data_IF_685987285418
#
_entry.id   IF_685987285418
#
_cell.length_a   1.000
_cell.length_b   1.000
_cell.length_c   1.000
_cell.angle_alpha   90.00
_cell.angle_beta   90.00
_cell.angle_gamma   90.00
#
_symmetry.space_group_name_H-M   'P 1'
#
loop_
_entity.id
_entity.type
_entity.pdbx_description
1 polymer ?
#
# COMPACT_ATOMS: atom_id res chain seq x y z
N UNK A 1 54.11 -63.93 -32.31
CA UNK A 1 54.75 -62.20 -32.09
C UNK A 1 53.34 -61.77 -32.92
N UNK A 2 52.16 -60.61 -33.18
CA UNK A 2 51.82 -59.48 -33.45
C UNK A 2 50.26 -60.36 -34.37
N UNK A 3 49.11 -60.41 -33.52
CA UNK A 3 48.32 -58.79 -32.77
C UNK A 3 48.18 -57.58 -33.72
N UNK A 4 46.67 -58.08 -34.35
CA UNK A 4 46.05 -57.01 -34.51
C UNK A 4 44.36 -56.93 -34.33
N UNK A 5 44.27 -56.44 -33.04
CA UNK A 5 42.94 -55.83 -33.13
C UNK A 5 42.34 -54.84 -33.75
N UNK A 6 41.39 -54.83 -34.22
CA UNK A 6 40.55 -53.65 -34.72
C UNK A 6 39.78 -53.21 -33.98
N UNK A 7 40.35 -52.16 -33.00
CA UNK A 7 39.12 -51.33 -32.54
C UNK A 7 38.34 -49.87 -33.17
N UNK A 8 37.09 -50.83 -33.69
CA UNK A 8 36.08 -49.47 -34.26
C UNK A 8 35.49 -48.64 -33.52
N UNK A 9 36.07 -47.39 -32.98
CA UNK A 9 36.01 -46.41 -31.72
C UNK A 9 34.24 -45.85 -32.65
N UNK A 10 32.91 -45.65 -32.00
CA UNK A 10 31.94 -45.39 -32.11
C UNK A 10 32.03 -43.92 -31.88
N UNK A 11 32.18 -43.02 -32.20
CA UNK A 11 32.15 -41.68 -31.69
C UNK A 11 30.31 -41.22 -31.72
N UNK A 12 30.29 -41.00 -30.19
CA UNK A 12 28.66 -40.88 -30.37
C UNK A 12 28.69 -39.39 -30.10
N UNK A 13 28.38 -38.45 -30.97
CA UNK A 13 28.04 -37.08 -30.94
C UNK A 13 27.26 -36.62 -30.45
N UNK A 14 27.46 -36.26 -28.85
CA UNK A 14 26.54 -35.88 -28.04
C UNK A 14 26.14 -34.63 -28.20
N UNK A 15 24.98 -34.31 -29.17
CA UNK A 15 23.94 -33.06 -29.27
C UNK A 15 23.66 -32.63 -27.91
N UNK A 16 24.42 -31.97 -27.66
CA UNK A 16 23.81 -31.04 -26.86
C UNK A 16 23.21 -29.86 -26.79
N UNK A 17 21.61 -30.23 -26.79
CA UNK A 17 20.42 -29.24 -27.06
C UNK A 17 20.54 -28.14 -25.99
N UNK A 18 21.52 -27.05 -26.31
CA UNK A 18 21.44 -26.09 -25.44
C UNK A 18 19.99 -25.11 -25.22
N UNK A 19 19.22 -25.40 -24.73
CA UNK A 19 17.69 -24.97 -25.01
C UNK A 19 18.31 -23.62 -24.16
N UNK A 20 18.57 -22.46 -24.94
CA UNK A 20 18.87 -21.09 -24.35
C UNK A 20 17.21 -20.41 -24.37
N UNK A 21 17.00 -20.68 -22.74
CA UNK A 21 16.12 -20.15 -22.14
C UNK A 21 16.17 -18.41 -22.02
N UNK A 22 15.62 -18.04 -23.17
CA UNK A 22 15.59 -16.85 -22.84
C UNK A 22 14.24 -16.72 -21.76
N UNK A 23 14.87 -16.45 -20.80
CA UNK A 23 13.98 -15.92 -19.57
C UNK A 23 13.82 -14.37 -19.89
N UNK A 24 12.31 -14.06 -20.63
CA UNK A 24 11.97 -12.65 -21.05
C UNK A 24 12.41 -11.87 -19.23
N UNK A 25 13.42 -10.89 -19.19
CA UNK A 25 13.19 -9.71 -18.09
C UNK A 25 12.52 -9.47 -18.40
N UNK A 26 11.22 -9.43 -17.51
CA UNK A 26 10.17 -8.51 -17.93
C UNK A 26 10.24 -7.68 -16.58
N UNK A 27 11.44 -6.26 -17.25
CA UNK A 27 11.78 -5.12 -16.31
C UNK A 27 10.48 -4.51 -16.07
N UNK A 28 9.76 -4.52 -15.29
CA UNK A 28 8.47 -3.68 -15.02
C UNK A 28 8.53 -2.23 -14.93
N UNK A 29 8.33 -1.26 -15.86
CA UNK A 29 8.29 0.15 -16.06
C UNK A 29 7.34 0.81 -16.28
N UNK A 30 6.90 1.79 -15.31
CA UNK A 30 6.01 2.78 -15.48
C UNK A 30 6.01 3.36 -17.04
N UNK A 31 4.88 3.91 -17.64
CA UNK A 31 4.74 4.34 -19.17
C UNK A 31 5.76 5.82 -19.10
N UNK A 32 6.47 5.33 -19.94
CA UNK A 32 6.97 6.73 -20.57
C UNK A 32 8.01 7.15 -19.39
N UNK A 33 9.02 6.32 -18.66
CA UNK A 33 10.17 6.50 -17.39
C UNK A 33 9.14 8.23 -16.22
N UNK A 34 8.11 7.58 -16.44
CA UNK A 34 7.49 8.09 -14.71
C UNK A 34 7.88 8.22 -14.07
N UNK A 35 8.10 9.39 -13.18
CA UNK A 35 8.82 9.73 -12.08
C UNK A 35 8.01 10.86 -10.70
N UNK A 36 6.64 11.20 -11.51
CA UNK A 36 5.57 12.21 -10.74
C UNK A 36 5.13 11.65 -9.45
N UNK A 37 3.89 11.98 -9.08
CA UNK A 37 2.93 11.57 -8.32
C UNK A 37 1.84 10.10 -8.81
N UNK A 38 1.95 9.34 -7.65
CA UNK A 38 1.37 7.83 -8.62
C UNK A 38 -0.42 7.75 -7.54
N UNK A 39 -1.21 7.22 -7.35
CA UNK A 39 -2.23 6.09 -6.83
C UNK A 39 -1.87 5.04 -7.57
N UNK A 40 -2.31 4.20 -5.92
CA UNK A 40 -2.73 2.76 -6.53
C UNK A 40 -3.97 2.21 -5.95
N UNK A 41 -4.47 1.68 -7.08
CA UNK A 41 -5.97 0.91 -6.42
C UNK A 41 -5.55 -0.56 -6.27
N UNK A 42 -5.71 -0.67 -5.29
CA UNK A 42 -5.92 -2.05 -4.67
C UNK A 42 -7.07 -2.86 -3.95
N UNK A 43 -7.41 -3.80 -4.21
CA UNK A 43 -7.99 -4.69 -3.48
C UNK A 43 -7.64 -5.58 -2.07
N UNK A 44 -8.14 -5.85 -1.20
CA UNK A 44 -7.33 -6.22 0.25
C UNK A 44 -7.81 -6.94 0.34
N UNK A 45 -7.87 -8.11 1.59
CA UNK A 45 -8.51 -8.81 2.75
C UNK A 45 -7.55 -9.17 4.23
N UNK A 46 -8.21 -8.75 4.56
CA UNK A 46 -7.66 -8.60 5.98
C UNK A 46 -8.38 -8.74 7.49
N UNK A 47 -7.22 -8.65 8.59
CA UNK A 47 -8.09 -9.83 9.84
C UNK A 47 -7.54 -8.43 10.61
N UNK A 48 -7.48 -8.74 12.30
CA UNK A 48 -8.12 -7.54 13.30
C UNK A 48 -7.88 -8.66 14.08
N UNK A 49 -8.20 -7.91 15.62
CA UNK A 49 -8.35 -8.00 16.63
C UNK A 49 -9.77 -7.67 17.13
N UNK A 50 -10.60 -8.16 17.25
CA UNK A 50 -12.03 -7.95 17.74
C UNK A 50 -12.42 -7.30 19.27
N UNK A 51 -11.97 -5.93 19.55
CA UNK A 51 -12.39 -5.23 21.11
C UNK A 51 -13.98 -4.66 21.30
N UNK A 52 -14.11 -5.65 22.24
CA UNK A 52 -15.51 -5.77 23.18
C UNK A 52 -15.21 -4.37 23.94
N UNK A 53 -14.43 -3.80 24.45
CA UNK A 53 -14.48 -2.25 25.23
C UNK A 53 -13.09 -1.87 24.61
N UNK A 54 -12.86 -0.54 25.09
CA UNK A 54 -11.79 0.18 24.93
C UNK A 54 -10.20 -0.13 25.99
N UNK A 55 -9.22 0.20 25.70
CA UNK A 55 -8.20 -0.39 26.30
C UNK A 55 -8.12 0.87 27.44
N UNK A 56 -8.58 1.93 27.29
CA UNK A 56 -8.12 2.76 28.26
C UNK A 56 -7.03 3.71 28.48
N UNK A 57 -6.60 4.04 27.32
CA UNK A 57 -5.32 4.54 27.01
C UNK A 57 -4.39 3.74 25.89
N UNK A 58 -3.74 4.72 25.71
CA UNK A 58 -1.59 4.10 24.86
C UNK A 58 -1.25 3.50 25.79
N UNK A 59 -0.31 3.09 24.92
CA UNK A 59 0.67 1.74 25.56
C UNK A 59 0.24 0.30 25.85
N UNK A 60 -0.22 0.10 25.21
CA UNK A 60 -0.69 -1.14 24.89
C UNK A 60 -0.26 -2.10 24.02
N UNK A 61 0.66 -1.71 22.68
CA UNK A 61 1.99 -2.10 22.12
C UNK A 61 2.29 -3.19 22.62
N UNK A 62 2.23 -4.56 22.78
CA UNK A 62 2.84 -5.94 23.48
C UNK A 62 3.72 -6.52 22.74
N UNK A 63 4.31 -6.26 21.61
CA UNK A 63 5.21 -6.99 20.74
C UNK A 63 4.52 -8.08 19.72
N UNK A 64 2.84 -7.96 20.11
CA UNK A 64 2.29 -8.99 19.28
C UNK A 64 1.70 -8.37 18.44
N UNK A 65 1.37 -9.24 16.86
CA UNK A 65 0.71 -8.50 15.73
C UNK A 65 -0.74 -8.92 16.20
N UNK A 66 -0.99 -7.58 15.92
CA UNK A 66 -2.77 -7.71 16.07
C UNK A 66 -4.21 -7.47 14.51
N UNK A 67 -3.19 -6.97 13.86
CA UNK A 67 -3.63 -6.90 12.18
C UNK A 67 -2.63 -7.14 11.49
N UNK A 68 -3.31 -7.53 10.14
CA UNK A 68 -2.45 -8.01 9.16
C UNK A 68 -3.44 -8.26 7.30
N UNK A 69 -2.88 -8.32 6.82
CA UNK A 69 -3.45 -8.85 5.19
C UNK A 69 -2.85 -9.19 4.34
N UNK A 70 -3.50 -9.40 3.12
CA UNK A 70 -2.96 -9.77 1.78
C UNK A 70 -3.76 -8.67 0.85
N UNK A 71 -2.97 -8.18 0.15
CA UNK A 71 -3.86 -7.48 -1.20
C UNK A 71 -3.39 -7.11 -2.80
N UNK A 72 -3.87 -6.94 -3.56
CA UNK A 72 -3.25 -7.42 -4.81
C UNK A 72 -3.94 -5.79 -5.56
N UNK A 73 -2.43 -4.94 -6.30
CA UNK A 73 -3.09 -4.24 -6.97
C UNK A 73 -3.54 -4.16 -8.71
N UNK A 74 -4.33 -3.25 -8.48
CA UNK A 74 -5.48 -3.89 -9.68
C UNK A 74 -4.75 -2.56 -11.21
N UNK A 75 -4.13 -1.04 -10.64
CA UNK A 75 -4.04 -0.35 -11.32
C UNK A 75 -2.97 0.68 -10.54
N UNK A 76 -1.89 0.79 -11.33
CA UNK A 76 -1.10 2.41 -11.09
C UNK A 76 -1.54 3.38 -11.95
N UNK A 77 -1.87 4.41 -11.33
CA UNK A 77 -2.36 5.57 -12.34
C UNK A 77 -1.55 6.83 -11.77
N UNK A 78 -1.47 8.28 -12.51
CA UNK A 78 -1.39 9.04 -12.40
C UNK A 78 -2.26 9.89 -11.66
N UNK A 79 -2.09 11.16 -10.84
CA UNK A 79 -3.00 11.78 -10.13
C UNK A 79 -4.38 12.25 -11.07
N UNK A 80 -3.82 12.25 -12.49
CA UNK A 80 -4.61 12.81 -13.46
C UNK A 80 -5.55 11.74 -14.23
N UNK A 81 -5.35 10.76 -13.91
CA UNK A 81 -6.04 9.32 -14.14
C UNK A 81 -5.40 8.41 -15.19
N UNK A 82 -4.09 8.97 -15.33
CA UNK A 82 -3.11 8.71 -16.71
C UNK A 82 -3.06 7.47 -16.15
N UNK A 83 -3.14 5.96 -16.41
CA UNK A 83 -2.47 4.32 -16.33
C UNK A 83 -1.12 4.06 -16.56
N UNK A 84 -0.63 3.69 -15.63
CA UNK A 84 1.06 4.12 -16.24
C UNK A 84 1.22 1.86 -15.83
N UNK A 85 0.15 1.38 -15.02
CA UNK A 85 0.31 0.29 -14.90
C UNK A 85 -1.15 -0.47 -14.49
N UNK A 86 -1.39 -1.90 -15.23
CA UNK A 86 -2.62 -2.39 -14.60
C UNK A 86 -2.33 -3.97 -14.58
N UNK A 87 -2.95 -4.34 -13.83
CA UNK A 87 -3.02 -6.10 -13.36
C UNK A 87 -2.82 -6.90 -14.74
N UNK A 88 -2.19 -7.80 -14.89
CA UNK A 88 -1.75 -8.77 -15.97
C UNK A 88 -0.89 -7.89 -17.32
N UNK A 89 -0.87 -6.92 -17.44
CA UNK A 89 0.34 -5.88 -18.39
C UNK A 89 0.85 -7.25 -18.08
N UNK A 90 1.85 -7.46 -19.24
CA UNK A 90 3.12 -8.00 -19.79
C UNK A 90 2.91 -9.45 -18.83
N UNK A 91 1.65 -10.31 -18.66
CA UNK A 91 1.44 -11.08 -17.40
C UNK A 91 1.87 -11.23 -16.28
N UNK A 92 1.91 -9.82 -15.70
CA UNK A 92 2.47 -9.53 -14.05
C UNK A 92 1.50 -9.37 -13.31
N UNK A 93 1.36 -10.00 -12.42
CA UNK A 93 0.33 -8.96 -11.17
C UNK A 93 1.29 -8.22 -10.07
N UNK A 94 1.02 -7.65 -9.21
CA UNK A 94 1.57 -6.76 -7.95
C UNK A 94 0.38 -7.12 -6.98
N UNK A 95 0.98 -8.51 -5.94
CA UNK A 95 0.52 -9.20 -4.66
C UNK A 95 1.48 -8.27 -3.68
N UNK A 96 0.61 -8.55 -2.40
CA UNK A 96 1.13 -7.93 -1.22
C UNK A 96 0.72 -8.36 0.07
N UNK A 97 1.44 -8.63 0.79
CA UNK A 97 1.02 -8.57 2.33
C UNK A 97 1.41 -7.58 3.14
N UNK A 98 0.70 -6.95 3.93
CA UNK A 98 1.00 -6.29 5.28
C UNK A 98 0.93 -6.69 6.42
N UNK A 99 1.75 -6.66 7.66
CA UNK A 99 2.14 -7.28 8.83
C UNK A 99 2.59 -6.52 9.69
N UNK A 100 2.94 -7.01 10.86
CA UNK A 100 3.42 -6.87 12.21
C UNK A 100 2.65 -5.53 12.62
N UNK A 101 1.82 -4.93 12.50
CA UNK A 101 0.78 -3.74 12.99
C UNK A 101 0.02 -4.82 14.40
N UNK A 102 0.52 -3.67 15.66
CA UNK A 102 0.22 -4.39 16.98
C UNK A 102 0.30 -2.66 17.72
N UNK A 103 -1.55 -3.12 18.37
CA UNK A 103 -2.81 -2.20 18.44
C UNK A 103 -2.12 -1.58 19.76
N UNK A 104 -2.27 -0.29 19.72
CA UNK A 104 -1.59 0.78 20.75
C UNK A 104 -2.69 1.01 21.88
N UNK A 105 -3.49 1.69 20.44
CA UNK A 105 -4.96 2.15 21.35
C UNK A 105 -5.94 1.68 20.38
N UNK A 106 -7.52 1.61 21.53
CA UNK A 106 -8.65 1.44 21.03
C UNK A 106 -9.29 1.55 21.38
N UNK A 107 -10.81 2.36 20.98
CA UNK A 107 -11.44 2.97 21.65
C UNK A 107 -13.02 2.35 20.90
N UNK A 108 -13.87 2.13 21.88
CA UNK A 108 -15.27 1.13 21.39
C UNK A 108 -16.37 2.22 21.88
N UNK A 109 -16.72 3.07 21.45
CA UNK A 109 -17.94 4.20 21.24
C UNK A 109 -19.15 3.32 21.05
N UNK A 110 -20.36 3.84 21.28
CA UNK A 110 -21.76 3.00 20.83
C UNK A 110 -22.14 2.41 19.32
N UNK A 111 -21.32 3.43 18.29
CA UNK A 111 -21.17 3.12 17.11
C UNK A 111 -20.07 3.14 16.28
N UNK A 112 -18.60 2.80 17.13
CA UNK A 112 -16.87 3.45 16.27
C UNK A 112 -16.12 2.89 16.94
N UNK A 113 -15.35 2.18 15.92
CA UNK A 113 -14.27 1.31 16.62
C UNK A 113 -12.82 2.07 16.20
N UNK A 114 -12.46 3.14 16.85
CA UNK A 114 -11.18 3.75 16.94
C UNK A 114 -9.85 2.61 16.99
N UNK A 115 -8.69 2.48 16.19
CA UNK A 115 -8.01 1.17 16.62
C UNK A 115 -6.61 2.35 16.11
N UNK A 116 -5.27 2.35 17.04
CA UNK A 116 -4.41 3.38 16.56
C UNK A 116 -2.86 2.12 17.15
N UNK A 117 -2.66 1.97 15.86
CA UNK A 117 -1.13 0.89 16.10
C UNK A 117 -0.13 1.23 15.62
N UNK A 118 1.18 0.86 16.39
CA UNK A 118 2.53 0.77 15.95
C UNK A 118 2.99 -0.28 15.07
N UNK A 119 3.75 -0.08 15.02
CA UNK A 119 4.72 -0.91 13.68
C UNK A 119 3.89 -0.99 12.57
N UNK A 120 4.15 -2.18 11.36
CA UNK A 120 3.69 -2.31 10.25
C UNK A 120 5.04 -2.20 9.01
N UNK A 121 4.74 -3.59 8.39
CA UNK A 121 5.59 -3.75 7.01
C UNK A 121 4.49 -4.06 5.72
N UNK A 122 4.78 -3.66 5.32
CA UNK A 122 3.84 -3.85 3.73
C UNK A 122 4.94 -4.50 2.90
N UNK A 123 4.46 -5.70 2.22
CA UNK A 123 5.47 -5.81 0.88
C UNK A 123 4.32 -6.17 0.14
N UNK A 124 5.29 -5.93 -1.31
CA UNK A 124 4.54 -5.87 -2.71
C UNK A 124 5.83 -7.01 -3.52
N UNK A 125 4.78 -7.73 -3.83
CA UNK A 125 5.56 -8.76 -4.67
C UNK A 125 5.48 -8.75 -6.14
N UNK A 126 6.55 -8.50 -6.85
CA UNK A 126 5.99 -8.72 -8.83
C UNK A 126 6.02 -10.36 -9.03
N UNK A 127 4.96 -10.62 -9.44
CA UNK A 127 4.98 -12.19 -9.54
C UNK A 127 4.63 -12.44 -11.15
N UNK A 128 5.36 -12.92 -11.72
CA UNK A 128 5.35 -13.27 -13.29
C UNK A 128 4.18 -14.97 -13.78
N UNK A 129 3.32 -15.41 -12.69
CA UNK A 129 2.15 -15.57 -12.94
C UNK A 129 1.02 -16.03 -12.35
N UNK A 130 0.52 -15.30 -12.10
CA UNK A 130 -1.21 -14.12 -12.34
C UNK A 130 -1.38 -15.40 -11.59
N UNK A 131 -1.58 -15.41 -9.97
CA UNK A 131 -2.32 -16.97 -9.24
C UNK A 131 -3.26 -16.08 -7.94
N UNK A 132 -3.04 -15.36 -8.06
CA UNK A 132 -3.46 -14.30 -6.40
C UNK A 132 -5.14 -15.45 -6.30
N UNK A 133 -4.85 -15.56 -4.87
CA UNK A 133 -6.22 -16.80 -4.65
C UNK A 133 -6.10 -16.24 -2.89
N UNK A 134 -7.61 -15.38 -2.36
CA UNK A 134 -7.69 -15.39 -1.14
C UNK A 134 -9.04 -16.14 -0.82
N UNK A 135 -9.37 -17.40 -1.24
CA UNK A 135 -9.83 -18.10 -1.12
C UNK A 135 -9.48 -19.56 0.31
N UNK A 136 -8.13 -19.44 0.50
CA UNK A 136 -7.36 -20.14 1.53
C UNK A 136 -7.52 -19.19 2.79
N UNK A 137 -8.39 -18.43 2.85
CA UNK A 137 -8.71 -17.28 4.13
C UNK A 137 -7.08 -17.10 5.14
N UNK A 138 -7.60 -16.45 5.91
CA UNK A 138 -6.54 -16.13 6.89
C UNK A 138 -5.48 -17.25 7.32
N UNK A 139 -6.15 -18.82 7.80
CA UNK A 139 -5.17 -19.42 7.93
C UNK A 139 -4.30 -20.03 6.79
N UNK A 140 -3.97 -20.05 5.35
CA UNK A 140 -3.21 -20.08 4.41
C UNK A 140 -1.89 -19.55 5.12
N UNK A 141 -2.07 -18.72 5.96
CA UNK A 141 -1.08 -18.12 5.94
C UNK A 141 0.53 -18.95 6.55
N UNK A 142 1.44 -19.02 6.14
CA UNK A 142 2.26 -20.20 7.04
C UNK A 142 3.32 -19.33 8.02
N UNK A 143 3.71 -17.62 7.20
CA UNK A 143 4.45 -17.21 8.34
C UNK A 143 4.08 -16.09 8.56
N UNK A 144 4.61 -15.43 9.85
CA UNK A 144 4.55 -13.46 9.44
C UNK A 144 4.00 -12.82 8.08
N UNK A 145 5.55 -13.06 7.34
CA UNK A 145 5.64 -12.58 6.25
C UNK A 145 5.64 -13.20 4.94
N UNK A 146 4.83 -14.08 4.96
CA UNK A 146 4.62 -16.08 3.93
C UNK A 146 2.84 -15.87 3.70
N UNK A 147 2.34 -15.73 2.74
CA UNK A 147 0.86 -16.45 2.42
C UNK A 147 1.32 -17.03 0.58
N UNK A 148 1.05 -17.87 0.57
CA UNK A 148 0.85 -18.73 -0.90
C UNK A 148 0.27 -17.95 -1.76
N UNK A 149 0.10 -17.76 -3.07
CA UNK A 149 -0.21 -16.80 -4.46
C UNK A 149 -0.34 -15.29 -4.10
N UNK A 150 0.86 -14.99 -2.81
CA UNK A 150 0.94 -13.86 -2.73
C UNK A 150 2.43 -13.31 -2.33
N UNK A 151 3.09 -14.03 -1.90
CA UNK A 151 4.69 -13.83 -1.85
C UNK A 151 5.60 -14.81 -2.53
N UNK A 152 5.24 -15.47 -3.51
CA UNK A 152 5.73 -16.13 -4.73
C UNK A 152 6.51 -15.18 -5.19
N UNK A 153 6.06 -14.21 -5.61
CA UNK A 153 7.08 -13.63 -6.75
C UNK A 153 8.54 -13.05 -6.38
N UNK A 154 9.28 -11.77 -6.97
CA UNK A 154 9.99 -10.67 -6.35
C UNK A 154 9.42 -10.32 -5.56
N UNK A 155 9.99 -9.99 -4.12
CA UNK A 155 10.07 -8.45 -3.79
C UNK A 155 10.41 -7.26 -4.61
N UNK A 156 9.03 -6.32 -4.76
CA UNK A 156 8.58 -5.56 -5.55
C UNK A 156 8.88 -4.14 -4.75
N UNK A 157 8.83 -3.91 -3.64
CA UNK A 157 8.37 -2.94 -2.83
C UNK A 157 8.41 -3.07 -1.09
N UNK A 158 9.46 -2.93 -0.33
CA UNK A 158 8.75 -3.04 1.19
C UNK A 158 9.03 -1.15 0.95
N UNK A 159 7.36 -1.69 2.03
CA UNK A 159 7.56 -0.43 3.46
C UNK A 159 7.37 -0.44 4.76
N UNK A 160 8.14 0.24 5.58
CA UNK A 160 7.43 0.32 6.90
C UNK A 160 6.87 1.57 6.97
N UNK A 161 5.70 0.81 8.15
CA UNK A 161 4.84 2.37 8.42
C UNK A 161 5.62 2.67 9.55
N UNK A 162 5.25 4.44 9.26
CA UNK A 162 5.84 5.41 10.14
C UNK A 162 5.23 6.08 11.74
N UNK A 163 6.13 6.55 12.39
CA UNK A 163 5.19 7.68 13.58
C UNK A 163 4.90 8.62 12.42
N UNK A 164 3.60 9.62 13.18
CA UNK A 164 3.31 10.44 13.04
C UNK A 164 1.85 10.38 12.61
N UNK A 165 1.27 9.19 12.49
CA UNK A 165 -0.71 10.07 11.90
C UNK A 165 -1.46 10.00 12.37
N UNK A 166 -2.16 11.58 12.76
CA UNK A 166 -2.85 12.00 13.25
C UNK A 166 -4.24 12.32 12.34
N UNK A 167 -4.92 11.13 12.48
CA UNK A 167 -6.23 10.91 11.53
C UNK A 167 -7.08 11.32 12.57
N UNK A 168 -7.89 12.52 12.50
CA UNK A 168 -9.15 12.42 13.01
C UNK A 168 -8.81 13.03 14.53
N UNK A 169 -7.71 13.25 14.93
CA UNK A 169 -7.16 13.31 16.21
C UNK A 169 -6.75 14.74 16.39
N UNK A 170 -6.83 15.96 16.78
CA UNK A 170 -5.60 17.03 16.72
C UNK A 170 -5.01 17.43 17.94
N UNK A 171 -4.96 15.97 19.05
CA UNK A 171 -4.04 15.48 20.17
C UNK A 171 -2.51 15.46 19.69
N UNK A 172 -1.78 16.64 20.42
CA UNK A 172 -0.52 16.40 20.33
C UNK A 172 1.28 15.61 21.17
N UNK A 173 0.13 14.63 21.64
CA UNK A 173 0.72 13.83 22.50
C UNK A 173 1.26 12.20 21.98
N UNK A 174 0.84 12.09 20.78
CA UNK A 174 0.65 10.59 20.14
C UNK A 174 1.47 10.45 18.89
N UNK A 175 2.25 11.37 18.62
CA UNK A 175 3.02 10.63 17.85
C UNK A 175 3.96 9.65 16.96
N UNK A 176 3.56 9.27 17.69
CA UNK A 176 4.73 7.42 17.94
C UNK A 176 3.59 6.45 17.09
N UNK A 177 1.79 7.32 16.92
CA UNK A 177 1.44 5.91 15.92
C UNK A 177 1.74 5.98 14.43
N UNK A 178 1.26 4.77 14.19
CA UNK A 178 1.87 4.50 12.55
C UNK A 178 0.95 4.44 11.81
N UNK A 179 -0.08 3.55 12.46
CA UNK A 179 -1.64 3.37 11.83
C UNK A 179 -2.36 3.16 12.57
N UNK A 180 -3.78 4.43 12.04
CA UNK A 180 -5.11 4.56 12.31
C UNK A 180 -6.06 4.13 11.53
N UNK A 181 -7.29 3.55 12.18
CA UNK A 181 -8.30 3.11 11.51
C UNK A 181 -9.59 3.53 12.25
N UNK A 182 -10.46 4.00 11.66
CA UNK A 182 -11.94 4.64 11.99
C UNK A 182 -12.76 3.41 11.78
N UNK A 183 -13.54 2.58 12.49
CA UNK A 183 -14.11 1.68 11.76
C UNK A 183 -16.11 2.37 12.41
N UNK A 184 -16.69 2.18 11.72
CA UNK A 184 -18.20 1.69 11.79
C UNK A 184 -18.75 0.70 12.46
N UNK A 185 -18.94 0.41 13.50
CA UNK A 185 -19.27 -0.76 14.15
C UNK A 185 -20.76 -1.11 14.20
N UNK A 186 -21.86 -0.33 13.59
CA UNK A 186 -23.18 -0.10 13.07
C UNK A 186 -23.39 -0.55 11.76
N UNK A 187 -22.18 -0.78 10.72
CA UNK A 187 -23.12 -1.11 9.52
C UNK A 187 -22.32 -2.83 9.67
N UNK A 188 -23.02 -3.53 8.66
CA UNK A 188 -22.25 -5.11 8.35
C UNK A 188 -22.58 -4.89 7.41
N UNK A 189 -21.53 -5.04 6.72
CA UNK A 189 -19.89 -5.11 7.04
C UNK A 189 -19.65 -3.81 8.05
N UNK A 190 -18.65 -3.97 8.57
CA UNK A 190 -17.73 -2.70 9.46
C UNK A 190 -17.44 -1.83 8.24
N UNK A 191 -17.87 -0.12 7.89
CA UNK A 191 -17.23 0.71 7.22
C UNK A 191 -16.53 1.57 7.55
N UNK A 192 -15.45 1.92 6.94
CA UNK A 192 -14.42 2.72 7.73
C UNK A 192 -13.59 3.37 7.09
N UNK A 193 -12.70 4.50 7.47
CA UNK A 193 -11.63 4.71 6.59
C UNK A 193 -10.06 4.18 8.09
N UNK A 194 -8.99 4.42 6.77
CA UNK A 194 -7.79 4.32 7.77
C UNK A 194 -6.40 4.57 6.85
N UNK A 195 -5.58 5.54 7.43
CA UNK A 195 -4.46 5.96 7.19
C UNK A 195 -3.20 5.55 7.57
N UNK A 196 -2.17 5.90 7.18
CA UNK A 196 -0.62 5.49 7.39
C UNK A 196 0.25 6.60 6.75
N UNK A 197 1.11 6.51 7.18
CA UNK A 197 2.76 6.91 6.64
C UNK A 197 3.46 5.73 6.52
N UNK A 198 4.70 5.66 5.53
CA UNK A 198 5.51 4.82 5.41
C UNK A 198 6.82 5.13 4.45
N UNK A 199 7.67 4.43 4.85
CA UNK A 199 8.97 4.76 4.23
C UNK A 199 9.40 3.15 3.55
N UNK A 200 10.21 3.75 1.96
CA UNK A 200 10.70 2.40 1.83
C UNK A 200 11.98 1.83 1.84
N UNK A 201 12.07 1.05 2.70
CA UNK A 201 13.23 0.01 3.74
C UNK A 201 13.64 -0.91 2.09
N UNK A 202 12.72 -1.24 1.07
CA UNK A 202 14.02 -2.61 0.44
C UNK A 202 12.89 -2.53 -0.88
N UNK A 203 13.19 -3.61 -1.01
CA UNK A 203 12.65 -3.93 -2.93
C UNK A 203 13.84 -3.51 -4.18
N UNK A 204 12.94 -4.25 -5.26
CA UNK A 204 14.48 -4.34 -6.64
C UNK A 204 13.95 -3.18 -6.74
N UNK A 205 12.55 -1.97 -6.69
CA UNK A 205 12.36 -1.25 -7.38
C UNK A 205 11.80 -0.27 -6.06
N UNK A 206 12.92 0.17 -5.22
CA UNK A 206 12.89 0.94 -4.04
C UNK A 206 13.14 2.34 -4.45
N UNK A 207 14.34 2.41 -5.26
CA UNK A 207 14.98 3.63 -5.27
C UNK A 207 14.01 4.58 -6.42
N UNK A 208 12.49 3.95 -7.00
CA UNK A 208 12.05 5.06 -7.90
C UNK A 208 10.75 5.68 -6.97
N UNK A 209 10.27 4.76 -6.16
CA UNK A 209 9.34 5.20 -4.53
C UNK A 209 10.09 5.93 -3.69
N UNK A 210 11.45 5.83 -3.45
CA UNK A 210 12.02 6.71 -2.57
C UNK A 210 12.12 8.19 -2.61
N UNK A 211 11.06 8.97 -2.23
CA UNK A 211 10.87 10.40 -2.09
C UNK A 211 10.87 10.97 -1.19
N UNK A 212 10.43 10.59 -0.42
CA UNK A 212 10.70 11.66 0.91
C UNK A 212 9.92 12.82 0.70
N UNK A 213 8.31 12.67 0.31
CA UNK A 213 7.67 14.45 -0.53
C UNK A 213 6.29 14.35 0.61
N UNK A 214 6.24 13.70 1.54
CA UNK A 214 4.88 13.63 2.61
C UNK A 214 5.60 13.76 3.85
N UNK A 215 6.02 15.68 3.95
CA UNK A 215 6.49 16.04 5.24
C UNK A 215 5.19 16.13 5.97
N UNK A 216 5.00 16.09 7.10
CA UNK A 216 4.43 16.27 8.36
C UNK A 216 5.24 16.68 9.70
N UNK A 217 4.34 18.24 10.53
CA UNK A 217 5.31 18.01 11.61
C UNK A 217 5.48 17.57 12.35
N UNK A 218 6.35 17.15 13.65
CA UNK A 218 5.35 16.34 14.65
C UNK A 218 5.56 17.42 15.58
N UNK A 219 5.19 17.01 17.16
CA UNK A 219 4.49 18.23 18.17
C UNK A 219 5.64 18.56 18.46
N UNK A 220 7.20 18.68 18.44
CA UNK A 220 8.22 19.46 18.43
C UNK A 220 8.20 20.71 17.58
N UNK A 221 7.70 20.45 16.34
CA UNK A 221 7.43 21.54 15.25
C UNK A 221 8.95 20.75 14.30
N UNK A 222 9.30 19.33 14.30
CA UNK A 222 10.46 18.99 13.35
C UNK A 222 9.75 18.48 12.36
N UNK A 223 9.98 18.63 10.63
CA UNK A 223 9.94 18.38 9.89
C UNK A 223 10.51 16.65 9.75
N UNK A 224 9.27 15.54 9.27
CA UNK A 224 9.54 14.24 8.76
C UNK A 224 8.78 14.21 7.55
N UNK A 225 9.57 13.50 6.69
CA UNK A 225 9.58 13.28 5.80
C UNK A 225 9.15 12.01 5.75
N UNK A 226 7.84 11.27 4.52
CA UNK A 226 7.96 9.64 4.32
C UNK A 226 7.75 9.98 2.61
N UNK A 227 7.65 8.35 2.56
CA UNK A 227 7.20 8.26 0.64
C UNK A 227 6.35 8.13 0.67
N UNK A 228 5.59 7.45 1.44
CA UNK A 228 3.76 7.48 1.11
C UNK A 228 3.02 7.98 2.39
N UNK A 229 1.72 8.34 1.49
CA UNK A 229 0.57 8.81 2.36
C UNK A 229 0.00 7.22 2.05
N UNK A 230 -0.54 6.47 2.97
CA UNK A 230 -1.95 5.78 2.62
C UNK A 230 -3.03 5.93 3.16
N UNK A 231 -4.65 6.26 2.46
CA UNK A 231 -5.33 6.67 3.08
C UNK A 231 -6.38 5.55 2.61
N UNK A 232 -7.47 4.59 2.85
CA UNK A 232 -8.37 3.42 2.77
C UNK A 232 -9.48 3.53 2.93
N UNK A 233 -10.66 3.18 2.52
CA UNK A 233 -11.57 2.97 3.12
C UNK A 233 -12.40 1.44 3.16
N UNK A 234 -12.71 1.21 4.19
CA UNK A 234 -13.37 -0.07 4.43
C UNK A 234 -14.74 -0.26 4.08
N UNK A 235 -15.11 -1.15 3.16
CA UNK A 235 -16.33 -0.87 2.88
C UNK A 235 -17.34 -2.54 2.51
N UNK A 236 -16.54 -3.53 2.60
CA UNK A 236 -16.89 -5.03 2.33
C UNK A 236 -16.72 -5.76 3.71
N UNK A 237 -17.91 -6.82 4.06
CA UNK A 237 -17.01 -8.06 4.80
C UNK A 237 -16.26 -8.57 4.47
N UNK A 238 -15.09 -8.89 5.09
CA UNK A 238 -14.18 -10.37 4.33
C UNK A 238 -15.16 -11.42 4.14
N UNK A 239 -14.49 -11.73 2.93
CA UNK A 239 -15.26 -13.33 2.40
C UNK A 239 -14.33 -14.40 3.01
N UNK A 240 -14.37 -15.66 2.69
CA UNK A 240 -13.33 -16.63 2.91
C UNK A 240 -12.70 -16.65 4.47
N UNK A 241 -13.58 -16.51 5.23
CA UNK A 241 -13.20 -16.53 7.07
C UNK A 241 -12.06 -14.82 6.70
N UNK A 242 -12.13 -13.80 6.17
CA UNK A 242 -11.83 -12.64 6.66
C UNK A 242 -12.45 -11.63 6.89
N UNK A 243 -11.77 -11.16 8.18
CA UNK A 243 -12.92 -9.93 8.26
C UNK A 243 -13.61 -8.69 7.82
N UNK A 244 -12.80 -8.93 7.24
CA UNK A 244 -12.91 -6.80 6.01
C UNK A 244 -11.52 -7.27 4.67
N UNK A 245 -13.36 -7.47 3.90
CA UNK A 245 -12.44 -6.61 2.39
C UNK A 245 -12.91 -5.27 1.96
N UNK A 246 -11.84 -5.12 1.15
CA UNK A 246 -12.18 -3.26 0.39
C UNK A 246 -11.36 -3.40 -0.90
N UNK A 247 -12.34 -2.44 -1.41
CA UNK A 247 -11.82 -2.48 -3.08
C UNK A 247 -11.71 -0.84 -3.09
N UNK A 248 -10.95 -0.02 -2.88
CA UNK A 248 -10.72 1.06 -3.39
C UNK A 248 -9.66 1.75 -3.23
N UNK A 249 -9.46 3.15 -3.40
CA UNK A 249 -8.01 3.73 -3.75
C UNK A 249 -6.81 3.78 -2.57
N UNK A 250 -5.44 3.76 -2.66
CA UNK A 250 -4.79 3.94 -1.97
C UNK A 250 -4.13 5.29 -3.14
N UNK A 251 -4.06 6.77 -2.18
CA UNK A 251 -3.50 8.05 -2.73
C UNK A 251 -2.38 7.39 -2.68
N UNK A 252 -1.11 6.72 -2.77
CA UNK A 252 0.22 6.69 -2.99
C UNK A 252 1.18 7.87 -3.96
N UNK A 253 1.16 8.94 -3.22
CA UNK A 253 1.92 10.12 -3.28
C UNK A 253 1.56 11.26 -4.17
N UNK A 254 1.75 12.43 -3.25
CA UNK A 254 2.25 13.46 -3.34
C UNK A 254 0.31 14.75 -3.75
N UNK A 255 -0.46 14.38 -2.44
CA UNK A 255 -1.47 15.72 -2.38
C UNK A 255 -0.58 16.54 -1.22
N UNK A 256 0.33 17.30 -1.81
CA UNK A 256 0.28 18.72 -1.70
C UNK A 256 -1.22 19.10 -1.70
N UNK A 257 -2.16 19.78 -0.90
CA UNK A 257 -3.77 19.93 -0.78
C UNK A 257 -3.42 20.55 -2.27
N UNK A 258 -3.96 20.03 -3.46
CA UNK A 258 -4.32 21.01 -4.50
C UNK A 258 -5.10 21.53 -4.58
N UNK A 259 -5.03 23.09 -4.10
CA UNK A 259 -6.03 23.76 -4.45
C UNK A 259 -7.09 23.54 -5.21
N UNK A 260 -8.35 22.79 -5.16
CA UNK A 260 -9.44 22.60 -5.92
C UNK A 260 -9.19 23.51 -6.83
N UNK A 261 -9.33 23.72 -8.29
CA UNK A 261 -9.29 24.84 -9.12
C UNK A 261 -10.78 25.69 -8.88
N UNK A 262 -11.47 25.03 -8.44
CA UNK A 262 -12.66 26.08 -7.76
C UNK A 262 -12.41 27.09 -6.45
N UNK A 263 -11.42 26.85 -5.51
CA UNK A 263 -11.40 27.83 -4.69
C UNK A 263 -10.26 28.55 -4.77
N UNK A 264 -9.58 28.62 -6.08
CA UNK A 264 -8.78 29.70 -7.04
C UNK A 264 -9.87 30.68 -7.71
N UNK A 265 -10.55 30.20 -8.68
CA UNK A 265 -11.52 30.67 -9.12
C UNK A 265 -12.80 31.95 -8.26
N UNK A 266 -13.02 31.26 -7.32
CA UNK A 266 -13.71 32.10 -6.21
C UNK A 266 -13.48 32.97 -5.72
N UNK A 267 -11.81 32.82 -5.28
CA UNK A 267 -10.95 33.95 -4.49
C UNK A 267 -10.49 35.03 -5.60
N UNK A 268 -10.30 34.65 -7.00
CA UNK A 268 -9.92 35.60 -7.91
C UNK A 268 -11.42 36.72 -8.71
N UNK A 269 -12.79 35.47 -8.59
CA UNK A 269 -13.82 36.45 -8.90
C UNK A 269 -14.45 37.23 -7.63
N UNK A 270 -13.91 36.90 -6.46
CA UNK A 270 -14.55 37.36 -5.59
C UNK A 270 -14.16 38.86 -5.23
N UNK A 271 -12.57 38.35 -5.50
CA UNK A 271 -11.76 39.90 -5.61
C UNK A 271 -11.90 41.02 -6.60
N UNK A 272 -12.51 40.67 -7.88
CA UNK A 272 -12.72 41.61 -8.77
C UNK A 272 -14.09 42.02 -9.00
N UNK A 273 -15.28 41.34 -7.91
CA UNK A 273 -16.40 42.10 -8.03
C UNK A 273 -16.75 43.27 -6.88
N UNK A 274 -15.67 42.93 -5.58
CA UNK A 274 -15.68 44.49 -4.49
C UNK A 274 -14.65 45.46 -5.47
N UNK A 275 -13.94 45.53 -6.21
CA UNK A 275 -13.38 46.53 -7.09
C UNK A 275 -14.52 47.22 -7.84
N UNK A 276 -15.08 46.38 -8.25
CA UNK A 276 -16.64 46.94 -9.29
C UNK A 276 -18.00 47.91 -8.49
N UNK A 277 -17.56 48.10 -7.35
CA UNK A 277 -18.64 48.38 -6.19
C UNK A 277 -17.97 50.18 -5.66
N UNK A 278 -17.19 50.44 -6.03
CA UNK A 278 -16.27 51.70 -5.70
C UNK A 278 -16.83 52.75 -6.14
N UNK A 279 -17.96 52.65 -7.39
CA UNK A 279 -18.12 53.84 -8.15
C UNK A 279 -19.73 54.02 -8.46
N UNK A 280 -20.20 54.32 -7.37
CA UNK A 280 -21.82 55.18 -7.32
C UNK A 280 -21.69 55.92 -6.01
N UNK A 281 -21.42 57.13 -5.78
CA UNK A 281 -22.13 58.27 -5.49
C UNK A 281 -21.07 59.26 -5.35
N UNK A 282 -21.68 59.95 -6.42
CA UNK A 282 -21.66 62.13 -6.30
C UNK A 282 -22.33 62.26 -7.42
N UNK A 283 -23.65 62.65 -7.23
CA UNK A 283 -24.21 63.41 -8.11
C UNK A 283 -26.06 63.36 -7.36
#
# INVERSE_FOLDING_TARGET
>A
MNGRTKLSAIFFTALCLLTLHTSSASAFALAGDYTGPLEFKFSDFSMGTLYQSSSGGYGNADNVENGWGIFKINLIKTPAAQTLWFDGKDGEELTGIFYGIDDDLWEVSGSGLNIQSVGGIIDVYLDSSPDFDPTGGPAARTTASTYPTVTDGELFLRLAMTPGIKFGNADTTDDHIEYNNDLNATTSPFTGNGAFYANVVGGTYADIFDTNIHCILDDNGVEHCNDFFGIFDTTSPGEYQWLVSSEDPISGASQAPVPEPATLAIFGTGLAGMIGLRKRKNS
#
